data_IF_483144289973
#
_entry.id   IF_483144289973
#
_cell.length_a   1.000
_cell.length_b   1.000
_cell.length_c   1.000
_cell.angle_alpha   90.00
_cell.angle_beta   90.00
_cell.angle_gamma   90.00
#
_symmetry.space_group_name_H-M   'P 1'
#
loop_
_entity.id
_entity.type
_entity.pdbx_description
1 polymer ?
#
# COMPACT_ATOMS: atom_id res chain seq x y z
N UNK A 1 -7.54 -1.07 14.58
CA UNK A 1 -8.85 -1.23 13.36
C UNK A 1 -8.66 -2.59 13.20
N UNK A 2 -10.42 -3.15 13.00
CA UNK A 2 -10.65 -4.60 12.85
C UNK A 2 -11.17 -4.84 11.38
N UNK A 3 -10.39 -5.53 10.55
CA UNK A 3 -11.18 -6.13 9.44
C UNK A 3 -12.10 -7.46 9.25
N UNK A 4 -13.15 -7.29 9.18
CA UNK A 4 -13.85 -8.50 9.62
C UNK A 4 -13.56 -9.89 8.23
N UNK A 5 -12.97 -9.45 7.04
CA UNK A 5 -13.22 -9.69 6.03
C UNK A 5 -12.67 -9.32 4.50
N UNK A 6 -12.57 -9.65 3.43
CA UNK A 6 -12.30 -8.75 2.01
C UNK A 6 -13.00 -7.29 1.84
N UNK A 7 -14.33 -8.18 1.93
CA UNK A 7 -15.58 -7.22 1.65
C UNK A 7 -15.18 -5.44 2.34
N UNK A 8 -14.77 -5.92 4.10
CA UNK A 8 -14.72 -4.74 4.93
C UNK A 8 -13.15 -4.27 4.20
N UNK A 9 -12.27 -4.84 3.71
CA UNK A 9 -10.81 -4.71 3.54
C UNK A 9 -11.33 -4.11 2.32
N UNK A 10 -11.81 -3.76 1.08
CA UNK A 10 -11.92 -3.60 0.05
C UNK A 10 -12.77 -2.04 0.60
N UNK A 11 -13.61 -2.17 1.31
CA UNK A 11 -14.33 -0.80 2.36
C UNK A 11 -13.48 0.32 2.76
N UNK A 12 -12.08 -0.54 3.24
CA UNK A 12 -11.44 0.66 3.58
C UNK A 12 -10.17 1.12 2.63
N UNK A 13 -9.91 0.36 1.69
CA UNK A 13 -9.14 0.70 0.39
C UNK A 13 -9.99 1.55 -0.76
N UNK A 14 -11.15 1.85 -0.21
CA UNK A 14 -12.14 2.62 -1.20
C UNK A 14 -12.11 3.80 -0.34
N UNK A 15 -11.93 3.96 0.81
CA UNK A 15 -11.78 4.97 1.90
C UNK A 15 -10.69 5.87 1.90
N UNK A 16 -9.34 5.03 2.00
CA UNK A 16 -8.08 5.53 1.93
C UNK A 16 -8.22 5.93 0.94
N UNK A 17 -8.56 5.40 -0.51
CA UNK A 17 -8.18 5.95 -1.67
C UNK A 17 -8.14 7.74 -1.70
N UNK A 18 -9.93 8.00 -1.06
CA UNK A 18 -10.26 9.28 -1.26
C UNK A 18 -9.25 10.06 -0.67
N UNK A 19 -8.05 9.79 0.08
CA UNK A 19 -7.22 10.85 0.76
C UNK A 19 -6.16 11.05 0.30
N UNK A 20 -5.41 9.76 -0.75
CA UNK A 20 -4.55 10.01 -1.60
C UNK A 20 -4.80 11.01 -2.64
N UNK A 21 -3.35 11.26 -2.87
CA UNK A 21 -2.53 12.29 -3.70
C UNK A 21 -1.55 11.50 -4.47
N UNK A 22 -1.21 12.56 -5.80
CA UNK A 22 0.25 12.32 -6.26
C UNK A 22 1.19 12.40 -5.26
N UNK A 23 2.13 11.45 -5.15
CA UNK A 23 3.65 11.24 -4.57
C UNK A 23 3.49 10.30 -3.01
N UNK A 24 1.99 10.42 -3.32
CA UNK A 24 1.63 9.25 -1.55
C UNK A 24 2.43 7.78 -1.59
N UNK A 25 3.20 7.53 -1.11
CA UNK A 25 3.93 5.97 -0.54
C UNK A 25 3.38 5.73 0.83
N UNK A 26 2.70 4.68 0.32
CA UNK A 26 2.09 3.28 1.41
C UNK A 26 3.12 2.30 1.41
N UNK A 27 3.57 1.84 2.42
CA UNK A 27 4.32 1.03 3.02
C UNK A 27 3.09 -0.23 3.41
N UNK A 28 3.44 -1.68 3.00
CA UNK A 28 2.65 -2.71 3.90
C UNK A 28 3.60 -3.79 4.32
N UNK A 29 3.04 -3.44 5.59
CA UNK A 29 4.25 -4.62 6.29
C UNK A 29 3.28 -5.59 6.74
N UNK A 30 3.63 -7.05 6.75
CA UNK A 30 2.84 -7.98 7.07
C UNK A 30 3.62 -9.14 6.77
N UNK A 31 3.29 -10.60 7.74
CA UNK A 31 3.48 -11.98 7.30
C UNK A 31 3.23 -11.99 6.10
N UNK A 32 4.19 -13.21 5.17
CA UNK A 32 3.79 -13.83 4.47
C UNK A 32 2.06 -14.35 4.20
N UNK A 33 1.82 -13.98 3.84
CA UNK A 33 -0.15 -14.30 3.28
C UNK A 33 -0.88 -13.65 4.02
N UNK A 34 -0.31 -12.67 4.99
CA UNK A 34 -1.23 -11.54 5.48
C UNK A 34 -2.18 -11.02 4.76
N UNK A 35 -2.23 -10.92 3.35
CA UNK A 35 -2.93 -9.83 2.54
C UNK A 35 -2.78 -8.58 2.05
N UNK A 36 -1.05 -8.41 1.77
CA UNK A 36 -0.77 -7.36 1.52
C UNK A 36 -0.47 -6.99 -0.04
N UNK A 37 -0.90 -8.09 -0.80
CA UNK A 37 -1.15 -7.94 -2.04
C UNK A 37 -2.73 -7.83 -2.45
N UNK A 38 -3.21 -8.44 -1.66
CA UNK A 38 -4.72 -8.06 -1.98
C UNK A 38 -5.36 -6.84 -1.22
N UNK A 39 -4.73 -6.19 -0.12
CA UNK A 39 -4.99 -4.78 -0.30
C UNK A 39 -4.31 -4.00 -0.90
N UNK A 40 -2.73 -4.00 -1.71
CA UNK A 40 -2.43 -3.70 -2.88
C UNK A 40 -3.82 -3.47 -4.40
N UNK A 41 -3.80 -4.75 -4.47
CA UNK A 41 -4.97 -4.89 -5.50
C UNK A 41 -6.24 -3.99 -5.14
N UNK A 42 -6.96 -3.44 -4.16
CA UNK A 42 -8.26 -2.99 -3.45
C UNK A 42 -7.72 -1.85 -3.77
N UNK A 43 -6.55 -1.22 -3.51
CA UNK A 43 -5.89 0.18 -3.48
C UNK A 43 -6.20 0.40 -4.88
N UNK A 44 -5.29 -0.12 -5.88
CA UNK A 44 -5.26 0.15 -7.28
C UNK A 44 -6.32 0.45 -7.70
N UNK A 45 -7.65 -0.89 -7.69
CA UNK A 45 -8.84 -0.35 -8.04
C UNK A 45 -9.66 0.82 -7.43
N UNK A 46 -9.23 0.97 -6.93
CA UNK A 46 -10.06 2.00 -5.72
C UNK A 46 -9.37 3.13 -6.34
N UNK A 47 -8.45 3.25 -7.19
CA UNK A 47 -7.73 4.90 -7.57
C UNK A 47 -7.94 4.27 -9.45
N UNK A 48 -8.95 3.48 -9.97
CA UNK A 48 -9.91 3.20 -10.99
C UNK A 48 -8.44 2.69 -12.02
N UNK A 49 -7.72 1.69 -11.52
CA UNK A 49 -7.24 1.05 -12.63
C UNK A 49 -7.94 -0.26 -12.74
N UNK A 50 -8.58 -0.34 -13.96
CA UNK A 50 -9.51 -1.13 -14.72
C UNK A 50 -8.74 -2.83 -14.93
N UNK A 51 -7.39 -2.85 -15.56
CA UNK A 51 -6.94 -4.07 -15.79
C UNK A 51 -6.54 -5.13 -14.60
N UNK A 52 -6.35 -5.93 -14.67
CA UNK A 52 -6.01 -6.97 -13.65
C UNK A 52 -4.92 -6.37 -12.93
N UNK A 53 -4.30 -6.26 -11.45
CA UNK A 53 -3.33 -5.85 -10.94
C UNK A 53 -2.74 -7.36 -10.61
N UNK A 54 -1.67 -7.84 -10.73
CA UNK A 54 -1.42 -9.19 -10.02
C UNK A 54 0.14 -9.14 -9.68
N UNK A 55 0.75 -9.81 -8.83
CA UNK A 55 1.66 -9.64 -7.69
C UNK A 55 3.03 -9.56 -9.10
N UNK A 56 4.08 -7.75 -8.28
CA UNK A 56 4.69 -7.96 -9.24
C UNK A 56 6.28 -8.71 -8.80
N UNK A 57 6.02 -9.94 -8.61
CA UNK A 57 7.40 -10.76 -7.83
C UNK A 57 8.49 -10.74 -8.53
N UNK A 58 7.69 -10.92 -9.94
CA UNK A 58 9.48 -10.93 -10.77
C UNK A 58 9.62 -9.85 -11.20
N UNK A 59 9.17 -9.20 -11.60
CA UNK A 59 9.45 -7.57 -12.12
C UNK A 59 9.90 -6.72 -10.99
N UNK A 60 9.38 -6.94 -9.82
CA UNK A 60 9.71 -6.00 -8.81
C UNK A 60 8.78 -5.02 -8.40
N UNK A 61 8.85 -4.10 -9.65
CA UNK A 61 7.70 -2.66 -10.27
C UNK A 61 6.94 -2.89 -10.83
N UNK A 62 5.49 -2.59 -10.80
CA UNK A 62 4.79 -3.07 -11.72
C UNK A 62 3.54 -1.55 -11.73
N UNK A 63 3.42 -0.96 -13.27
CA UNK A 63 2.91 0.58 -13.21
C UNK A 63 1.59 0.38 -13.81
N UNK A 64 0.38 0.73 -13.28
CA UNK A 64 -0.68 0.73 -13.69
C UNK A 64 -1.00 2.24 -13.76
N UNK A 65 -2.22 2.40 -15.21
CA UNK A 65 -3.12 3.63 -14.79
C UNK A 65 -4.36 3.58 -14.03
N UNK A 66 -4.56 4.78 -13.50
CA UNK A 66 -5.88 5.04 -12.80
C UNK A 66 -6.82 6.17 -13.38
N UNK A 67 -7.95 6.46 -12.78
CA UNK A 67 -8.52 7.46 -13.31
C UNK A 67 -8.04 8.72 -13.15
N UNK A 68 -6.97 9.54 -12.40
CA UNK A 68 -6.51 10.77 -12.08
C UNK A 68 -4.60 10.46 -11.76
N UNK A 69 -4.61 9.16 -11.14
CA UNK A 69 -3.11 8.99 -10.90
C UNK A 69 -2.62 7.63 -11.46
N UNK A 70 -1.10 7.39 -12.17
CA UNK A 70 -1.33 6.59 -11.88
C UNK A 70 -0.69 5.53 -10.89
N UNK A 71 -0.30 4.12 -10.68
CA UNK A 71 -0.64 3.71 -9.12
C UNK A 71 1.07 2.44 -9.74
N UNK A 72 2.05 2.54 -8.49
CA UNK A 72 3.25 1.37 -9.01
C UNK A 72 3.07 0.72 -7.67
N UNK A 73 2.83 -0.43 -7.92
CA UNK A 73 2.67 -1.80 -6.78
C UNK A 73 4.43 -1.98 -6.88
N UNK A 74 5.34 -2.14 -5.98
CA UNK A 74 6.61 -3.01 -5.68
C UNK A 74 6.39 -3.68 -4.39
N UNK A 75 7.20 -4.47 -5.23
CA UNK A 75 7.44 -5.94 -3.91
C UNK A 75 8.60 -6.33 -4.25
N UNK A 76 9.20 -6.17 -3.21
CA UNK A 76 10.86 -5.66 -2.76
C UNK A 76 11.23 -7.34 -2.09
N UNK A 77 10.68 -8.11 -1.86
CA UNK A 77 11.08 -9.15 -1.48
C UNK A 77 12.25 -10.01 -1.64
N UNK A 78 12.50 -10.01 -3.65
CA UNK A 78 13.76 -10.16 -3.80
C UNK A 78 15.00 -9.00 -3.83
N UNK A 79 14.76 -8.47 -3.21
CA UNK A 79 15.82 -7.31 -3.10
C UNK A 79 16.52 -7.73 -1.03
N UNK A 80 15.96 -8.28 -0.91
CA UNK A 80 17.32 -9.44 0.05
C UNK A 80 18.44 -9.23 -0.01
N UNK A 81 19.17 -9.05 0.56
CA UNK A 81 20.75 -8.46 0.37
C UNK A 81 21.17 -8.25 -0.58
N UNK A 82 19.93 -6.95 -1.04
CA UNK A 82 20.85 -6.31 -2.47
C UNK A 82 20.96 -5.14 -2.28
N UNK A 83 22.09 -4.18 -2.33
CA UNK A 83 22.01 -3.43 -2.37
C UNK A 83 22.00 -2.19 -3.47
N UNK A 84 21.25 -2.61 -4.71
CA UNK A 84 20.97 -2.36 -6.24
C UNK A 84 20.24 -1.22 -5.93
N UNK A 85 20.46 0.12 -6.48
CA UNK A 85 19.34 1.05 -6.97
C UNK A 85 18.51 0.59 -8.27
N UNK A 86 17.38 0.56 -8.32
CA UNK A 86 16.65 0.27 -9.15
C UNK A 86 15.35 1.56 -10.03
N UNK A 87 16.36 2.82 -9.40
CA UNK A 87 15.48 4.21 -9.96
C UNK A 87 14.74 4.36 -8.81
N UNK A 88 14.46 3.84 -7.90
CA UNK A 88 13.27 4.17 -7.23
C UNK A 88 12.75 5.55 -6.59
N UNK A 89 13.03 6.56 -6.61
CA UNK A 89 13.30 7.91 -6.79
C UNK A 89 11.78 8.50 -8.31
N UNK A 90 12.74 7.70 -8.75
CA UNK A 90 11.81 8.11 -9.97
C UNK A 90 10.21 7.87 -10.01
N UNK A 91 9.91 6.37 -9.41
CA UNK A 91 8.63 6.03 -9.04
C UNK A 91 8.16 6.70 -8.09
N UNK A 92 8.48 7.65 -6.74
CA UNK A 92 8.33 8.12 -5.55
C UNK A 92 7.56 9.63 -6.03
N UNK A 93 8.34 10.36 -6.98
CA UNK A 93 8.43 11.67 -7.43
C UNK A 93 7.41 11.77 -8.24
N UNK A 94 6.46 10.42 -8.74
CA UNK A 94 5.44 10.39 -9.89
C UNK A 94 4.57 10.70 -9.91
N UNK A 95 3.21 11.39 -10.75
CA UNK A 95 2.10 11.44 -10.13
C UNK A 95 1.44 10.08 -9.79
N UNK A 96 1.67 9.81 -9.29
CA UNK A 96 1.28 8.65 -8.66
C UNK A 96 1.57 8.05 -7.37
N UNK A 97 0.39 7.04 -6.68
CA UNK A 97 0.32 6.43 -5.50
C UNK A 97 1.80 5.07 -6.07
N UNK A 98 2.24 5.37 -4.63
CA UNK A 98 2.93 3.69 -4.68
C UNK A 98 2.77 3.59 -3.02
N UNK A 99 2.79 1.72 -3.89
CA UNK A 99 2.69 0.55 -2.86
C UNK A 99 3.49 0.10 -2.83
N UNK A 100 4.40 -0.36 -1.16
CA UNK A 100 5.59 -1.18 -1.53
C UNK A 100 5.09 -2.06 -0.59
N UNK A 101 5.45 -3.44 -0.63
CA UNK A 101 5.42 -4.77 0.17
C UNK A 101 6.86 -5.13 0.41
N UNK A 102 7.70 -4.96 1.55
CA UNK A 102 8.88 -5.45 1.77
C UNK A 102 9.90 -4.77 1.88
N UNK A 103 9.03 -3.11 1.91
CA UNK A 103 9.55 -2.24 2.12
C UNK A 103 11.44 -2.29 2.80
N UNK A 104 11.02 -2.58 4.11
CA UNK A 104 12.23 -3.15 4.76
C UNK A 104 13.31 -3.00 3.96
N UNK A 105 13.96 -3.97 2.82
CA UNK A 105 14.37 -4.52 1.89
C UNK A 105 15.06 -3.26 0.75
N UNK A 106 14.50 -2.33 1.03
CA UNK A 106 14.80 -0.76 0.44
C UNK A 106 14.96 0.52 0.94
N UNK A 107 15.07 0.40 2.42
CA UNK A 107 14.67 1.08 3.55
C UNK A 107 15.90 2.39 3.41
N UNK A 108 16.85 2.28 2.77
CA UNK A 108 17.55 3.55 2.67
C UNK A 108 17.26 4.36 1.19
N UNK A 109 16.31 3.82 0.75
CA UNK A 109 15.78 4.56 -0.62
C UNK A 109 14.49 5.04 -0.25
N UNK A 110 13.61 4.60 0.87
CA UNK A 110 12.76 5.34 1.38
C UNK A 110 12.30 6.78 1.25
N UNK A 111 11.51 7.16 0.66
CA UNK A 111 10.82 8.92 0.85
C UNK A 111 10.67 8.77 2.29
N UNK A 112 10.92 10.32 3.13
CA UNK A 112 10.80 11.01 4.23
C UNK A 112 9.53 10.49 4.74
N UNK A 113 8.45 10.75 4.20
CA UNK A 113 6.94 11.05 4.25
C UNK A 113 6.32 9.63 3.63
N UNK A 114 5.58 9.16 4.69
CA UNK A 114 4.80 7.83 4.12
C UNK A 114 3.93 7.50 5.19
N UNK A 115 2.74 6.35 4.69
CA UNK A 115 1.84 5.55 5.71
C UNK A 115 2.09 3.84 5.15
N UNK A 116 2.95 3.97 6.55
CA UNK A 116 3.20 2.01 6.76
C UNK A 116 1.60 1.65 7.69
N UNK A 117 1.22 0.75 6.32
CA UNK A 117 -0.01 -0.13 7.56
C UNK A 117 0.52 -1.51 7.80
N UNK A 118 0.38 -1.89 8.67
CA UNK A 118 0.82 -2.82 9.15
C UNK A 118 -0.41 -3.76 9.55
N UNK A 119 -0.09 -5.21 8.70
CA UNK A 119 -1.14 -6.06 8.42
C UNK A 119 -1.38 -7.10 9.11
N UNK A 120 -1.85 -7.48 10.28
CA UNK A 120 -2.04 -8.71 11.45
C UNK A 120 -2.63 -9.74 11.03
N UNK A 121 -2.51 -10.93 10.82
CA UNK A 121 -3.73 -12.14 10.93
C UNK A 121 -4.45 -12.47 12.07
N UNK A 122 -5.25 -12.01 11.94
CA UNK A 122 -6.24 -12.85 13.12
C UNK A 122 -7.01 -14.13 12.79
N UNK A 123 -7.50 -14.42 11.82
CA UNK A 123 -7.62 -15.68 11.40
C UNK A 123 -8.17 -16.15 10.30
N UNK A 124 -8.55 -16.88 9.41
CA UNK A 124 -9.07 -16.78 8.20
C UNK A 124 -9.13 -16.17 7.11
N UNK A 125 -10.07 -14.93 7.84
CA UNK A 125 -10.96 -13.95 7.58
C UNK A 125 -10.72 -12.61 8.48
N UNK A 126 -10.18 -12.35 9.10
CA UNK A 126 -10.36 -11.03 9.89
C UNK A 126 -8.86 -11.10 9.78
N UNK A 127 -8.47 -9.49 9.57
CA UNK A 127 -7.22 -9.14 10.00
C UNK A 127 -7.40 -7.67 11.26
N UNK A 128 -6.08 -7.39 11.34
CA UNK A 128 -6.03 -6.53 12.29
C UNK A 128 -5.11 -5.25 11.39
N UNK A 129 -5.84 -3.94 11.29
CA UNK A 129 -4.33 -3.28 10.94
C UNK A 129 -4.00 -1.97 11.94
N UNK A 130 -2.74 -1.85 11.74
CA UNK A 130 -2.35 -0.72 13.01
C UNK A 130 -1.25 0.30 11.69
N UNK A 131 -1.53 1.67 12.15
CA UNK A 131 -1.01 2.38 11.01
C UNK A 131 0.16 3.56 11.81
N UNK A 132 1.07 3.46 10.85
CA UNK A 132 2.58 4.47 10.90
C UNK A 132 2.26 5.60 10.46
N UNK A 133 2.22 6.69 10.70
CA UNK A 133 2.61 7.86 9.72
C UNK A 133 3.61 8.43 9.81
N UNK A 134 4.32 9.41 9.12
CA UNK A 134 5.73 10.15 8.92
C UNK A 134 4.99 10.83 7.79
N UNK A 135 5.19 12.42 8.37
CA UNK A 135 4.55 13.75 7.90
C UNK A 135 3.10 14.12 7.81
N UNK A 136 2.88 15.34 8.14
CA UNK A 136 1.59 15.99 8.43
C UNK A 136 0.37 15.43 7.61
N UNK A 137 0.44 14.92 6.11
CA UNK A 137 -0.47 15.02 5.35
C UNK A 137 -1.00 13.27 5.72
N UNK A 138 0.33 12.33 5.81
CA UNK A 138 -0.04 11.08 6.32
C UNK A 138 -0.56 11.31 8.00
N UNK A 139 -0.55 12.08 8.59
CA UNK A 139 -1.01 11.85 10.32
C UNK A 139 -2.56 12.39 10.20
N UNK A 140 -2.80 12.81 8.78
CA UNK A 140 -4.10 13.48 8.89
C UNK A 140 -4.87 12.42 7.89
N UNK A 141 -4.50 11.76 7.43
CA UNK A 141 -5.19 10.42 6.64
C UNK A 141 -5.47 9.29 8.09
N UNK A 142 -4.26 9.22 8.44
CA UNK A 142 -4.10 8.20 9.70
C UNK A 142 -5.41 8.59 10.87
N UNK A 143 -5.16 9.90 10.87
CA UNK A 143 -6.82 10.01 12.26
C UNK A 143 -7.90 10.02 11.06
N UNK A 144 -8.29 10.45 9.57
CA UNK A 144 -9.34 10.63 9.31
C UNK A 144 -10.17 8.77 9.25
N UNK A 145 -9.25 7.93 9.57
CA UNK A 145 -9.52 6.69 9.04
C UNK A 145 -9.54 5.78 9.64
N UNK A 146 -8.99 6.12 11.24
CA UNK A 146 -8.41 5.13 12.09
C UNK A 146 -9.99 5.00 12.65
N UNK A 147 -11.00 6.25 12.89
CA UNK A 147 -12.41 6.17 12.97
C UNK A 147 -13.38 5.80 12.42
N UNK A 148 -13.11 5.36 11.12
CA UNK A 148 -14.43 4.73 10.92
C UNK A 148 -14.19 3.22 11.00
N UNK A 149 -15.42 2.46 11.34
CA UNK A 149 -15.14 1.40 11.15
C UNK A 149 -15.85 0.69 10.33
N UNK A 150 -15.24 -0.43 9.63
CA UNK A 150 -15.77 -0.83 8.21
C UNK A 150 -16.00 -2.51 8.29
N UNK A 151 -17.90 -2.34 8.83
CA UNK A 151 -18.21 -3.97 8.51
C UNK A 151 -18.87 -4.09 7.59
N UNK A 152 -19.50 -5.49 7.48
CA UNK A 152 -20.20 -5.57 6.27
C UNK A 152 -21.43 -4.82 6.29
#
# INVERSE_FOLDING_TARGET
>A
MRIKNKTAMQAFANQLATYLKAQDVLLLDGDLGAGKTTLSQFIGQALGVKRPISSPTFNIIKSYRGTHLKFHHMDCYRLEDSDEDLGFDEFFEDEAVTVVEWSQFIQDYLPPHYLKINIQTINETERKLSFEAHGSHFEEIKEAIEHVQFTD
#
